data_IF_626291072607
#
_entry.id   IF_626291072607
#
_cell.length_a   1.000
_cell.length_b   1.000
_cell.length_c   1.000
_cell.angle_alpha   90.00
_cell.angle_beta   90.00
_cell.angle_gamma   90.00
#
_symmetry.space_group_name_H-M   'P 1'
#
loop_
_entity.id
_entity.type
_entity.pdbx_description
1 polymer ?
#
# COMPACT_ATOMS: atom_id res chain seq x y z
N UNK A 1 -8.62 -8.27 30.64
CA UNK A 1 -7.73 -8.40 29.56
C UNK A 1 -6.15 -8.36 29.97
N UNK A 2 -5.34 -9.67 29.21
CA UNK A 2 -4.37 -9.84 29.80
C UNK A 2 -3.66 -8.44 29.32
N UNK A 3 -2.62 -8.69 30.37
CA UNK A 3 -1.18 -7.24 29.91
C UNK A 3 -0.22 -7.71 28.59
N UNK A 4 -0.09 -6.94 28.01
CA UNK A 4 0.92 -7.17 26.97
C UNK A 4 2.58 -6.93 27.62
N UNK A 5 2.62 -8.17 27.52
CA UNK A 5 4.39 -8.12 27.95
C UNK A 5 5.10 -6.75 27.58
N UNK A 6 5.87 -6.30 28.60
CA UNK A 6 6.72 -4.90 28.36
C UNK A 6 7.95 -5.46 27.33
N UNK A 7 7.67 -4.54 26.19
CA UNK A 7 8.85 -4.14 25.74
C UNK A 7 8.50 -4.44 24.11
N UNK A 8 9.53 -4.67 23.37
CA UNK A 8 9.24 -5.17 21.45
C UNK A 8 9.89 -6.52 21.10
N UNK A 9 9.31 -7.67 20.59
CA UNK A 9 9.49 -8.87 20.25
C UNK A 9 10.27 -8.38 19.25
N UNK A 10 11.65 -9.23 19.26
CA UNK A 10 12.89 -9.17 18.60
C UNK A 10 12.25 -10.01 17.36
N UNK A 11 13.05 -9.61 16.05
CA UNK A 11 12.67 -10.42 14.82
C UNK A 11 13.51 -10.20 13.85
N UNK A 12 13.55 -11.57 13.24
CA UNK A 12 14.69 -12.24 12.39
C UNK A 12 14.69 -11.54 11.09
N UNK A 13 15.42 -11.33 9.89
CA UNK A 13 15.47 -11.09 8.87
C UNK A 13 14.78 -12.37 8.27
N UNK A 14 13.71 -11.35 7.33
CA UNK A 14 12.74 -12.32 6.42
C UNK A 14 13.26 -12.06 4.71
N UNK A 15 13.67 -13.21 3.90
CA UNK A 15 13.90 -13.06 2.66
C UNK A 15 12.78 -12.36 1.67
N UNK A 16 11.99 -11.56 2.12
CA UNK A 16 10.57 -11.25 1.44
C UNK A 16 10.76 -9.70 1.10
N UNK A 17 10.34 -9.19 0.05
CA UNK A 17 10.33 -7.78 -0.12
C UNK A 17 9.24 -7.30 -1.18
N UNK A 18 8.04 -7.94 -0.44
CA UNK A 18 6.63 -7.82 -1.00
C UNK A 18 6.40 -6.13 -1.54
N UNK A 19 6.13 -6.05 -3.09
CA UNK A 19 5.14 -5.03 -3.08
C UNK A 19 3.58 -4.95 -4.15
N UNK A 20 2.88 -4.25 -4.21
CA UNK A 20 1.73 -4.39 -4.64
C UNK A 20 1.00 -3.08 -4.55
N UNK A 21 1.06 -2.73 -6.38
CA UNK A 21 0.21 -1.48 -6.67
C UNK A 21 -1.42 -1.67 -7.78
N UNK A 22 -1.88 -0.65 -7.88
CA UNK A 22 -3.06 -1.15 -8.63
C UNK A 22 -3.25 0.13 -9.55
N UNK A 23 -3.11 -0.30 -11.32
CA UNK A 23 -3.55 0.52 -12.41
C UNK A 23 -4.54 0.33 -13.03
N UNK A 24 -5.58 1.29 -13.63
CA UNK A 24 -6.69 1.13 -13.91
C UNK A 24 -6.45 0.32 -15.93
N UNK A 25 -7.23 -0.52 -16.22
CA UNK A 25 -6.90 -0.55 -17.91
C UNK A 25 -8.45 -1.23 -17.99
N UNK A 26 -8.71 -1.80 -19.26
CA UNK A 26 -10.16 -1.57 -20.34
C UNK A 26 -10.24 -3.10 -19.49
N UNK A 27 -10.21 -3.73 -18.78
CA UNK A 27 -10.50 -4.68 -18.02
C UNK A 27 -11.09 -4.86 -17.19
N UNK A 28 -10.92 -3.60 -16.13
CA UNK A 28 -10.63 -3.50 -14.45
C UNK A 28 -9.23 -2.90 -14.02
N UNK A 29 -8.67 -3.68 -13.15
CA UNK A 29 -8.04 -2.97 -12.40
C UNK A 29 -6.89 -4.12 -12.91
N UNK A 30 -5.69 -3.71 -12.99
CA UNK A 30 -4.52 -4.66 -12.99
C UNK A 30 -3.69 -4.30 -11.47
N UNK A 31 -3.66 -5.45 -10.96
CA UNK A 31 -2.85 -5.14 -9.41
C UNK A 31 -1.69 -6.18 -9.85
N UNK A 32 -0.52 -4.92 -9.98
CA UNK A 32 0.95 -5.25 -9.94
C UNK A 32 1.33 -5.99 -8.69
N UNK A 33 2.06 -7.22 -8.82
CA UNK A 33 2.73 -8.17 -7.74
C UNK A 33 4.45 -7.80 -7.41
N UNK A 34 4.75 -7.87 -7.06
CA UNK A 34 6.53 -7.53 -6.49
C UNK A 34 7.20 -7.99 -5.73
N UNK A 35 7.42 -8.82 -5.80
CA UNK A 35 9.12 -9.42 -4.99
C UNK A 35 10.00 -9.50 -5.24
N UNK A 36 11.14 -8.52 -4.30
CA UNK A 36 12.62 -8.39 -5.13
C UNK A 36 13.15 -9.41 -4.26
N UNK A 37 12.18 -9.84 -3.52
CA UNK A 37 13.05 -11.43 -2.01
C UNK A 37 13.88 -12.24 -2.87
N UNK A 38 14.57 -12.74 -1.61
CA UNK A 38 15.63 -14.15 -2.10
C UNK A 38 14.46 -15.29 -2.52
N UNK A 39 13.24 -15.36 -1.35
CA UNK A 39 12.49 -16.53 -1.31
C UNK A 39 11.02 -16.21 -2.47
N UNK A 40 10.70 -16.86 -2.33
CA UNK A 40 8.75 -16.96 -3.40
C UNK A 40 7.95 -15.92 -1.79
N UNK A 41 7.11 -15.36 -2.46
CA UNK A 41 6.03 -14.55 -0.98
C UNK A 41 5.09 -15.09 -1.45
N UNK A 42 3.92 -15.61 -0.48
CA UNK A 42 2.70 -15.99 -0.60
C UNK A 42 2.01 -14.52 -0.65
N UNK A 43 0.97 -14.06 -1.72
CA UNK A 43 -0.58 -13.21 -1.57
C UNK A 43 -1.60 -13.91 -1.55
N UNK A 44 -2.40 -13.31 -0.79
CA UNK A 44 -3.66 -13.13 -0.75
C UNK A 44 -4.38 -12.22 -0.94
N UNK A 45 -5.49 -12.36 -2.32
CA UNK A 45 -6.65 -11.53 -2.94
C UNK A 45 -7.63 -11.64 -2.21
N UNK A 46 -8.37 -10.93 -1.55
CA UNK A 46 -9.70 -10.45 -0.80
C UNK A 46 -10.58 -9.72 -1.40
N UNK A 47 -11.84 -10.20 -1.71
CA UNK A 47 -12.97 -8.55 -2.88
C UNK A 47 -13.96 -8.46 -1.28
N UNK A 48 -14.01 -7.08 -1.38
CA UNK A 48 -15.19 -6.96 -0.64
C UNK A 48 -16.38 -5.74 -1.87
N UNK A 49 -16.21 -5.61 -2.65
CA UNK A 49 -17.37 -5.38 -3.33
C UNK A 49 -18.03 -6.30 -4.46
N UNK A 50 -18.22 -7.27 -3.85
CA UNK A 50 -18.20 -8.86 -4.92
C UNK A 50 -17.51 -8.46 -6.61
N UNK A 51 -16.06 -8.17 -6.21
CA UNK A 51 -15.31 -8.26 -7.56
C UNK A 51 -15.01 -9.49 -7.85
N UNK A 52 -15.16 -10.38 -6.86
CA UNK A 52 -14.83 -11.77 -7.31
C UNK A 52 -15.32 -12.82 -6.84
N UNK A 53 -15.41 -14.17 -6.40
CA UNK A 53 -16.61 -14.85 -5.62
C UNK A 53 -16.03 -15.64 -4.54
N UNK A 54 -14.59 -15.63 -4.08
CA UNK A 54 -13.43 -15.74 -3.34
C UNK A 54 -12.26 -15.70 -3.51
N UNK A 55 -11.37 -15.79 -2.14
CA UNK A 55 -10.30 -15.47 -2.17
C UNK A 55 -8.95 -16.08 -3.00
N UNK A 56 -7.97 -15.19 -3.67
CA UNK A 56 -7.63 -15.92 -4.85
C UNK A 56 -6.04 -15.72 -4.04
N UNK A 57 -5.42 -16.62 -4.04
CA UNK A 57 -3.78 -16.82 -3.56
C UNK A 57 -3.14 -16.89 -4.72
N UNK A 58 -1.88 -16.51 -5.04
CA UNK A 58 -0.33 -16.38 -5.82
C UNK A 58 0.68 -16.23 -4.85
N UNK A 59 1.54 -17.80 -5.04
CA UNK A 59 3.15 -17.26 -4.75
C UNK A 59 4.22 -16.75 -5.36
N UNK A 60 4.70 -15.63 -5.27
CA UNK A 60 5.65 -14.68 -6.39
C UNK A 60 6.80 -14.88 -6.33
N UNK A 61 7.71 -15.14 -7.05
CA UNK A 61 9.03 -14.52 -6.70
C UNK A 61 9.41 -14.03 -8.27
N UNK A 62 9.66 -12.86 -8.01
CA UNK A 62 9.98 -11.68 -9.05
C UNK A 62 8.69 -10.94 -9.18
N UNK A 63 7.97 -10.87 -10.02
CA UNK A 63 6.75 -10.06 -10.72
C UNK A 63 5.17 -11.30 -11.11
N UNK A 64 4.14 -10.45 -10.73
CA UNK A 64 3.49 -10.96 -11.02
C UNK A 64 1.78 -9.95 -11.37
N UNK A 65 0.87 -10.65 -11.55
CA UNK A 65 -0.09 -9.60 -11.34
C UNK A 65 -1.73 -10.12 -11.79
N UNK A 66 -2.48 -10.05 -10.93
CA UNK A 66 -3.96 -10.12 -10.98
C UNK A 66 -4.82 -9.06 -12.05
N UNK A 67 -6.36 -9.01 -12.55
CA UNK A 67 -6.97 -8.85 -13.37
C UNK A 67 -7.90 -8.27 -12.03
N UNK A 68 -8.25 -7.61 -11.41
CA UNK A 68 -9.87 -7.58 -10.98
C UNK A 68 -10.59 -6.84 -11.67
N UNK A 69 -11.97 -7.53 -11.69
CA UNK A 69 -12.73 -6.76 -13.00
C UNK A 69 -13.50 -5.78 -11.78
N UNK A 70 -14.20 -4.93 -12.34
CA UNK A 70 -15.24 -3.43 -11.99
C UNK A 70 -16.18 -3.96 -12.41
N UNK A 71 -17.06 -4.16 -11.62
CA UNK A 71 -18.64 -4.72 -12.80
C UNK A 71 -19.79 -3.62 -12.01
N UNK A 72 -19.40 -3.30 -10.51
CA UNK A 72 -20.37 -1.80 -10.07
C UNK A 72 -19.89 -0.89 -10.31
N UNK A 73 -20.45 0.22 -9.45
CA UNK A 73 -19.85 1.47 -9.51
C UNK A 73 -18.43 2.03 -8.85
N UNK A 74 -18.20 1.28 -7.85
CA UNK A 74 -16.73 0.93 -7.39
C UNK A 74 -16.19 -0.46 -6.98
N UNK A 75 -15.07 -0.06 -6.60
CA UNK A 75 -13.94 -1.58 -6.02
C UNK A 75 -13.70 -1.79 -4.79
N UNK A 76 -13.41 -2.33 -3.99
CA UNK A 76 -13.24 -2.61 -2.53
C UNK A 76 -12.48 -3.71 -2.60
N UNK A 77 -11.14 -4.09 -2.23
CA UNK A 77 -10.27 -5.54 -2.14
C UNK A 77 -8.83 -5.01 -1.09
N UNK A 78 -8.22 -6.05 -1.13
CA UNK A 78 -7.21 -6.26 -0.18
C UNK A 78 -6.53 -7.58 -0.31
N UNK A 79 -4.89 -6.96 -0.81
CA UNK A 79 -3.93 -8.12 -1.05
C UNK A 79 -3.06 -7.77 0.23
N UNK A 80 -2.75 -8.84 0.73
CA UNK A 80 -1.96 -9.51 2.21
C UNK A 80 -1.01 -10.19 1.95
N UNK A 81 0.27 -9.95 2.31
CA UNK A 81 1.14 -10.95 2.10
C UNK A 81 2.40 -11.01 3.19
N UNK A 82 3.35 -11.74 3.42
CA UNK A 82 4.33 -11.90 4.54
C UNK A 82 4.57 -10.85 5.16
N UNK A 83 5.50 -10.96 6.67
CA UNK A 83 5.81 -9.69 7.30
C UNK A 83 4.55 -8.39 7.29
N UNK A 84 3.92 -8.64 7.64
CA UNK A 84 2.91 -7.20 7.77
C UNK A 84 2.47 -7.11 6.80
N UNK A 85 2.58 -7.49 5.51
CA UNK A 85 2.27 -6.94 4.22
C UNK A 85 0.57 -6.75 4.07
N UNK A 86 0.31 -5.53 3.53
CA UNK A 86 -1.10 -5.31 3.39
C UNK A 86 -1.62 -3.85 2.54
N UNK A 87 -2.15 -4.05 1.46
CA UNK A 87 -2.65 -3.37 0.57
C UNK A 87 -3.79 -3.19 0.53
N UNK A 88 -4.71 -1.93 0.81
CA UNK A 88 -5.70 -1.97 0.53
C UNK A 88 -6.21 -0.71 -0.60
N UNK A 89 -6.86 -1.45 -1.12
CA UNK A 89 -7.61 -0.75 -2.91
C UNK A 89 -9.34 -0.46 -2.25
N UNK A 90 -9.56 0.93 -2.74
CA UNK A 90 -10.86 1.25 -2.91
C UNK A 90 -11.02 2.41 -3.52
N UNK A 91 -12.27 2.35 -4.48
CA UNK A 91 -12.51 4.18 -4.75
C UNK A 91 -13.76 4.01 -6.33
N UNK A 92 -13.63 4.55 -6.58
CA UNK A 92 -14.64 4.61 -7.65
C UNK A 92 -14.63 3.90 -9.09
N UNK A 93 -15.54 3.39 -9.77
CA UNK A 93 -15.57 2.64 -11.18
C UNK A 93 -14.65 3.81 -12.48
N UNK A 94 -15.24 4.80 -12.03
CA UNK A 94 -14.68 5.73 -12.94
C UNK A 94 -13.38 7.02 -12.97
N UNK A 95 -13.44 6.70 -11.53
CA UNK A 95 -11.99 7.30 -10.67
C UNK A 95 -10.50 7.38 -11.82
N UNK A 96 -9.56 8.69 -12.08
CA UNK A 96 -8.52 8.69 -11.93
C UNK A 96 -7.43 8.91 -11.08
N UNK A 97 -7.62 8.47 -9.89
CA UNK A 97 -6.83 8.78 -8.73
C UNK A 97 -5.78 7.06 -8.86
N UNK A 98 -4.62 7.28 -8.55
CA UNK A 98 -3.70 6.54 -8.81
C UNK A 98 -2.70 6.90 -8.06
N UNK A 99 -1.97 5.33 -7.26
CA UNK A 99 -1.04 5.51 -6.20
C UNK A 99 -0.25 4.16 -6.69
N UNK A 100 1.02 4.27 -7.01
CA UNK A 100 2.26 3.28 -7.35
C UNK A 100 3.42 3.75 -6.13
N UNK A 101 4.24 2.67 -5.38
CA UNK A 101 5.11 2.48 -4.42
C UNK A 101 6.28 1.86 -5.55
N UNK A 102 7.35 2.63 -4.84
CA UNK A 102 8.89 2.23 -4.60
C UNK A 102 9.39 2.28 -3.60
N UNK A 103 9.59 0.99 -2.87
CA UNK A 103 10.31 0.68 -1.67
C UNK A 103 11.97 0.54 -1.95
N UNK A 104 12.85 1.79 -1.34
CA UNK A 104 13.73 1.80 -1.16
C UNK A 104 14.55 0.86 0.32
N UNK A 105 15.21 -0.48 0.30
CA UNK A 105 15.37 -1.73 1.54
C UNK A 105 16.65 -0.54 2.29
N UNK A 106 17.46 0.04 1.57
CA UNK A 106 18.64 0.53 2.21
C UNK A 106 18.26 1.39 3.17
N UNK A 107 17.30 2.74 2.53
CA UNK A 107 17.38 3.93 4.09
C UNK A 107 15.68 3.54 4.25
N UNK A 108 15.23 2.28 4.16
CA UNK A 108 14.06 2.01 4.76
C UNK A 108 12.66 3.30 3.81
N UNK A 109 12.60 3.68 2.66
CA UNK A 109 11.98 4.78 2.50
C UNK A 109 11.18 3.94 1.14
N UNK A 110 9.42 4.62 1.49
CA UNK A 110 8.80 4.64 0.48
C UNK A 110 8.75 5.56 -0.17
N UNK A 111 8.74 5.21 -1.25
CA UNK A 111 8.77 6.21 -2.51
C UNK A 111 7.08 6.33 -2.95
N UNK A 112 6.58 7.39 -2.75
CA UNK A 112 4.93 7.20 -3.14
C UNK A 112 4.95 8.29 -4.77
N UNK A 113 4.45 7.73 -5.60
CA UNK A 113 4.11 8.14 -6.72
C UNK A 113 2.54 8.48 -6.68
N UNK A 114 1.91 9.58 -7.12
CA UNK A 114 0.22 9.77 -6.50
C UNK A 114 0.09 10.25 -8.32
N UNK A 115 -0.66 9.98 -8.99
CA UNK A 115 -1.04 10.64 -10.18
C UNK A 115 -2.58 10.29 -10.44
N UNK A 116 -2.39 11.88 -11.57
CA UNK A 116 -4.29 12.43 -11.57
C UNK A 116 -4.15 11.65 -13.17
N UNK A 117 -5.04 10.58 -13.58
CA UNK A 117 -5.57 9.85 -15.09
C UNK A 117 -6.94 10.54 -15.42
N UNK A 118 -7.19 11.40 -14.47
CA UNK A 118 -8.65 11.70 -15.09
C UNK A 118 -8.40 12.96 -15.22
N UNK A 119 -9.98 13.96 -15.04
CA UNK A 119 -9.97 15.10 -16.31
C UNK A 119 -10.05 16.84 -15.23
N UNK A 120 -10.18 16.27 -13.75
CA UNK A 120 -10.31 17.64 -12.51
C UNK A 120 -9.02 17.30 -11.72
N UNK A 121 -9.02 18.64 -11.11
CA UNK A 121 -7.97 18.28 -10.44
C UNK A 121 -7.54 17.75 -9.20
N UNK A 122 -7.07 17.07 -8.61
CA UNK A 122 -7.57 16.22 -7.26
C UNK A 122 -6.16 16.53 -6.29
N UNK A 123 -6.55 17.06 -5.29
CA UNK A 123 -6.13 16.90 -3.91
C UNK A 123 -5.75 15.28 -3.21
N UNK A 124 -4.27 15.10 -3.04
CA UNK A 124 -4.27 13.39 -2.36
C UNK A 124 -3.97 14.05 -1.21
N UNK A 125 -4.55 13.12 -0.15
CA UNK A 125 -4.07 13.50 1.34
C UNK A 125 -3.11 12.23 1.71
N UNK A 126 -1.69 12.24 2.33
CA UNK A 126 -1.06 11.09 3.05
C UNK A 126 -1.10 11.47 3.75
N UNK A 127 -1.33 10.37 4.87
CA UNK A 127 -1.37 10.54 6.72
C UNK A 127 -0.72 9.35 7.00
N UNK A 128 0.17 9.25 7.66
CA UNK A 128 0.31 7.68 8.72
C UNK A 128 -1.01 7.57 9.53
N UNK A 129 -1.41 6.02 9.38
CA UNK A 129 -2.43 5.02 10.68
C UNK A 129 -1.81 4.85 11.51
N UNK A 130 -0.14 4.71 11.93
CA UNK A 130 0.24 3.76 12.88
C UNK A 130 1.98 3.75 12.43
N UNK A 131 2.73 3.59 13.50
CA UNK A 131 3.94 3.62 13.18
C UNK A 131 4.80 4.73 13.36
N UNK A 132 4.47 5.58 13.81
CA UNK A 132 4.35 7.06 13.76
C UNK A 132 4.70 7.85 15.52
N UNK A 133 5.72 8.72 15.90
CA UNK A 133 5.59 8.98 17.05
C UNK A 133 4.55 9.89 17.63
N UNK A 134 4.10 9.78 18.61
CA UNK A 134 2.52 10.19 18.85
C UNK A 134 2.56 11.95 19.34
N UNK A 135 3.85 12.51 19.14
CA UNK A 135 4.37 13.98 19.07
C UNK A 135 4.74 14.57 17.75
N UNK A 136 4.65 14.03 17.12
CA UNK A 136 4.56 14.11 15.63
C UNK A 136 3.33 14.27 14.61
N UNK A 137 2.01 13.51 15.36
CA UNK A 137 0.61 13.03 14.43
C UNK A 137 -0.14 14.04 14.23
N UNK A 138 -0.48 15.28 14.49
CA UNK A 138 -0.87 16.44 14.71
C UNK A 138 -0.56 16.84 13.50
N UNK A 139 0.56 16.99 12.64
CA UNK A 139 0.61 17.60 11.51
C UNK A 139 1.08 16.98 10.40
N UNK A 140 1.28 15.87 10.32
CA UNK A 140 1.89 14.87 9.23
C UNK A 140 0.72 14.44 8.01
N UNK A 141 0.05 15.32 7.89
CA UNK A 141 -1.21 15.18 6.76
C UNK A 141 -0.53 15.81 5.86
N UNK A 142 0.25 15.27 4.89
CA UNK A 142 0.64 15.75 3.78
C UNK A 142 -0.52 16.34 2.22
N UNK A 143 -1.14 17.29 1.89
CA UNK A 143 -1.53 17.46 1.34
C UNK A 143 -0.82 18.15 -0.57
N UNK A 144 -1.32 17.20 -1.21
CA UNK A 144 -0.86 17.20 -2.76
C UNK A 144 -1.30 17.11 -3.91
N UNK A 145 -1.20 18.43 -4.41
CA UNK A 145 -2.47 19.10 -5.36
C UNK A 145 -1.76 18.45 -6.68
N UNK A 146 -2.49 17.56 -7.48
CA UNK A 146 -2.52 16.86 -8.81
C UNK A 146 -2.94 17.43 -10.11
N UNK A 147 -2.61 18.23 -10.95
CA UNK A 147 -3.30 18.67 -12.40
C UNK A 147 -4.06 17.11 -12.87
N UNK A 148 -5.05 17.57 -13.58
CA UNK A 148 -5.08 16.39 -14.98
C UNK A 148 -3.97 15.81 -16.06
N UNK A 149 -3.61 14.77 -15.92
CA UNK A 149 -2.74 13.86 -16.34
C UNK A 149 -1.10 13.66 -16.10
N UNK A 150 -1.05 14.50 -14.59
CA UNK A 150 -0.09 15.13 -14.25
C UNK A 150 0.50 13.78 -12.65
N UNK A 151 1.51 14.02 -12.53
CA UNK A 151 2.20 13.01 -10.98
C UNK A 151 2.47 13.80 -10.10
N UNK A 152 2.52 13.49 -8.72
CA UNK A 152 3.60 13.98 -7.79
C UNK A 152 4.14 12.94 -7.09
N UNK A 153 5.51 13.11 -6.56
CA UNK A 153 5.87 12.49 -5.77
C UNK A 153 6.49 12.83 -4.56
N UNK A 154 6.48 11.40 -3.72
CA UNK A 154 7.17 12.09 -2.68
C UNK A 154 7.46 11.01 -1.46
N UNK A 155 8.18 11.11 -0.66
CA UNK A 155 9.10 9.96 0.50
C UNK A 155 8.43 10.15 1.97
N UNK A 156 8.27 9.08 1.93
CA UNK A 156 7.79 8.89 3.74
C UNK A 156 8.65 7.31 4.25
N UNK A 157 9.86 7.91 5.66
CA UNK A 157 10.64 7.77 5.92
C UNK A 157 9.93 6.19 6.52
N UNK A 158 10.47 5.12 6.49
CA UNK A 158 9.79 4.44 8.24
C UNK A 158 11.21 3.72 8.74
N UNK A 159 12.27 4.48 8.51
CA UNK A 159 13.61 4.80 9.35
C UNK A 159 13.12 4.30 10.77
N UNK A 160 12.86 5.74 11.33
CA UNK A 160 12.60 5.77 12.91
C UNK A 160 11.49 4.53 13.48
N UNK A 161 10.58 4.29 12.52
CA UNK A 161 9.61 3.22 12.80
C UNK A 161 10.49 1.59 13.00
N UNK A 162 11.65 1.27 12.69
CA UNK A 162 12.32 -0.09 12.33
C UNK A 162 11.74 -0.26 11.02
N UNK A 163 11.74 0.29 10.28
CA UNK A 163 11.17 -0.08 8.99
C UNK A 163 9.58 -0.44 8.60
N UNK A 164 8.92 -0.14 9.58
CA UNK A 164 7.33 -0.24 9.90
C UNK A 164 6.76 1.14 9.16
N UNK A 165 5.75 0.70 8.38
CA UNK A 165 4.79 1.61 7.92
C UNK A 165 3.32 1.47 7.86
N UNK A 166 2.19 2.45 7.87
CA UNK A 166 1.11 2.43 7.70
C UNK A 166 0.46 3.48 7.37
N UNK A 167 0.54 3.60 5.65
CA UNK A 167 0.33 4.69 5.25
C UNK A 167 -1.52 5.09 4.35
N UNK A 168 -1.78 5.87 4.76
CA UNK A 168 -3.27 5.99 4.57
C UNK A 168 -3.30 7.05 3.40
N UNK A 169 -3.91 6.83 2.06
CA UNK A 169 -4.11 7.91 0.92
C UNK A 169 -5.51 7.86 0.23
N UNK A 170 -6.20 8.92 0.18
CA UNK A 170 -7.46 9.34 -0.27
C UNK A 170 -6.72 10.62 -0.89
N UNK A 171 -8.05 11.01 -1.58
CA UNK A 171 -8.24 11.69 -3.18
C UNK A 171 -9.40 12.80 -3.10
N UNK A 172 -8.86 14.02 -2.61
CA UNK A 172 -10.68 14.94 -2.64
C UNK A 172 -11.12 14.57 -4.10
N UNK A 173 -11.91 15.30 -4.49
CA UNK A 173 -12.63 14.80 -5.74
C UNK A 173 -12.99 13.50 -6.26
N UNK A 174 -12.45 12.95 -5.82
CA UNK A 174 -12.94 11.01 -6.20
C UNK A 174 -13.43 10.40 -4.68
N UNK A 175 -14.97 10.80 -4.28
CA UNK A 175 -15.44 9.99 -3.22
C UNK A 175 -15.11 8.38 -3.28
N UNK A 176 -14.98 7.93 -2.21
CA UNK A 176 -14.47 6.50 -2.49
C UNK A 176 -12.93 6.29 -2.51
N UNK A 177 -12.26 6.86 -3.32
CA UNK A 177 -11.17 6.40 -3.05
C UNK A 177 -10.15 6.43 -2.25
N UNK A 178 -9.79 5.42 -2.06
CA UNK A 178 -8.92 5.17 -1.07
C UNK A 178 -7.40 4.17 -1.01
N UNK A 179 -6.34 4.28 -0.99
CA UNK A 179 -4.91 3.24 -0.87
C UNK A 179 -4.47 3.62 0.98
N UNK A 180 -4.59 1.48 1.28
CA UNK A 180 -3.70 1.61 2.37
C UNK A 180 -2.48 1.00 2.36
N UNK A 181 -1.32 1.62 2.57
CA UNK A 181 -0.43 0.57 2.51
C UNK A 181 0.59 0.87 3.52
N UNK A 182 0.64 -0.79 4.25
CA UNK A 182 1.09 -1.11 5.40
C UNK A 182 2.33 -1.98 4.93
N UNK A 183 3.09 -2.33 5.94
CA UNK A 183 4.12 -3.22 6.19
C UNK A 183 5.64 -3.00 6.78
N UNK A 184 6.57 -4.34 6.67
CA UNK A 184 7.99 -3.77 6.93
C UNK A 184 8.70 -4.15 5.49
N UNK A 185 9.64 -2.91 5.72
CA UNK A 185 10.54 -2.64 4.87
C UNK A 185 11.84 -3.59 5.03
N UNK A 186 12.31 -4.56 4.64
CA UNK A 186 13.54 -5.47 5.05
C UNK A 186 14.74 -5.30 4.89
N UNK A 187 15.93 -4.78 5.26
CA UNK A 187 17.01 -4.70 5.11
C UNK A 187 18.40 -5.38 5.22
N UNK A 188 17.54 -6.55 5.72
CA UNK A 188 18.56 -8.08 6.14
C UNK A 188 19.08 -8.24 7.58
N UNK A 189 18.55 -6.92 8.08
CA UNK A 189 19.02 -6.72 10.00
C UNK A 189 17.88 -7.53 11.09
N UNK A 190 18.16 -7.68 12.12
CA UNK A 190 17.31 -7.67 13.04
C UNK A 190 16.57 -6.67 13.11
N UNK A 191 15.29 -7.17 13.42
CA UNK A 191 14.31 -6.10 13.86
C UNK A 191 13.19 -5.75 14.89
N UNK A 192 12.08 -5.47 15.21
CA UNK A 192 11.20 -5.55 16.15
C UNK A 192 10.05 -6.06 15.27
N UNK A 193 9.19 -6.88 15.67
CA UNK A 193 7.80 -6.86 15.29
C UNK A 193 6.60 -5.79 15.40
N UNK A 194 5.93 -5.55 14.61
CA UNK A 194 5.16 -4.59 14.64
C UNK A 194 3.64 -4.99 15.57
#
# INVERSE_FOLDING_TARGET
>A
LPEQEPGRRPARPLPYRPDAQARRTDGGLRVELDNSGRSSAHFTLYPYADEFPAPQHRDVRGRAHWTVPVAGEAYRFTVTGPNGFRREFAGPADGGAEVASRIDHRDRDLHLTLRNTGRRTLTFLVRPLGYVDEDDVRDWTRRVTVKPGRSRSLVHSAADAHGWYDLDVTAEGEDGFRRRLMGHIENGRASVSG
#
